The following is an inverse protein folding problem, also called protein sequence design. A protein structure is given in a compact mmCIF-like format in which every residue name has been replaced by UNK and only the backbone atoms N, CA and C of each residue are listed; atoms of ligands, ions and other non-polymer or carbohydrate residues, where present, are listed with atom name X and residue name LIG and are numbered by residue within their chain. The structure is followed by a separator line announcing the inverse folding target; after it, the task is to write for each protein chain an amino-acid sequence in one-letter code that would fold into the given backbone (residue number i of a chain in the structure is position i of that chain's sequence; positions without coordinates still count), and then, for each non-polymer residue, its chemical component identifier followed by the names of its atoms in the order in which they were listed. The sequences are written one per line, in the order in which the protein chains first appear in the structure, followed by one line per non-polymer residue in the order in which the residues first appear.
data_IF_495946061882
#
_entry.id   IF_495946061882
#
_cell.length_a   1.000
_cell.length_b   1.000
_cell.length_c   1.000
_cell.angle_alpha   90.00
_cell.angle_beta   90.00
_cell.angle_gamma   90.00
#
_symmetry.space_group_name_H-M   'P 1'
#
loop_
_entity.id
_entity.type
_entity.pdbx_description
1 polymer ?
#
# COMPACT_ATOMS: atom_id res chain seq x y z
N UNK A 1 28.29 -1.76 -17.98
CA UNK A 1 26.72 -1.37 -17.02
C UNK A 1 25.89 -2.38 -16.92
N UNK A 2 26.26 -2.93 -15.17
CA UNK A 2 25.20 -3.69 -14.90
C UNK A 2 23.64 -3.39 -15.10
N UNK A 3 23.08 -4.97 -16.08
CA UNK A 3 22.12 -4.48 -16.45
C UNK A 3 21.16 -4.58 -14.83
N UNK A 4 20.04 -3.96 -14.52
CA UNK A 4 19.07 -3.45 -13.60
C UNK A 4 18.37 -4.93 -13.27
N UNK A 5 19.07 -5.01 -11.98
CA UNK A 5 18.43 -6.56 -11.63
C UNK A 5 16.68 -6.36 -11.25
N UNK A 6 15.89 -6.87 -12.00
CA UNK A 6 14.33 -6.77 -12.12
C UNK A 6 14.33 -7.25 -10.63
N UNK A 7 14.81 -7.96 -10.15
CA UNK A 7 14.29 -8.23 -8.38
C UNK A 7 14.52 -7.41 -7.87
N UNK A 8 15.68 -6.20 -7.45
CA UNK A 8 15.89 -5.18 -7.07
C UNK A 8 14.59 -4.23 -7.29
N UNK A 9 14.50 -3.68 -8.11
CA UNK A 9 12.82 -2.97 -8.80
C UNK A 9 11.37 -3.97 -8.50
N UNK A 10 11.92 -4.78 -8.16
CA UNK A 10 10.72 -5.37 -8.01
C UNK A 10 10.22 -5.62 -5.80
N UNK A 11 11.21 -5.54 -5.14
CA UNK A 11 11.25 -5.10 -3.88
C UNK A 11 10.92 -3.97 -3.61
N UNK A 12 11.53 -2.77 -4.17
CA UNK A 12 11.41 -1.33 -3.93
C UNK A 12 9.65 -1.46 -4.14
N UNK A 13 9.10 -1.86 -5.29
CA UNK A 13 7.68 -1.19 -5.67
C UNK A 13 6.59 -2.00 -4.43
N UNK A 14 7.26 -3.65 -4.17
CA UNK A 14 6.25 -3.62 -2.90
C UNK A 14 6.82 -3.01 -1.71
N UNK A 15 7.64 -2.51 -1.31
CA UNK A 15 7.88 -1.63 -0.02
C UNK A 15 7.46 -0.38 0.11
N UNK A 16 7.20 0.11 -1.29
CA UNK A 16 6.63 1.29 -1.35
C UNK A 16 5.09 1.47 -1.08
N UNK A 17 4.27 -0.08 -1.78
CA UNK A 17 2.86 -0.23 -1.76
C UNK A 17 2.65 -0.51 0.23
N UNK A 18 3.29 -1.25 0.46
CA UNK A 18 3.43 -1.41 2.06
C UNK A 18 3.42 0.57 2.81
N UNK A 19 4.59 1.14 2.76
CA UNK A 19 4.35 2.33 3.57
C UNK A 19 3.35 2.90 2.58
N UNK A 20 2.60 2.84 1.71
CA UNK A 20 1.71 3.95 0.96
C UNK A 20 0.32 3.03 1.90
N UNK A 21 0.61 2.12 1.56
CA UNK A 21 -0.91 1.48 2.69
C UNK A 21 -0.68 2.02 4.53
N UNK A 22 0.56 1.80 5.21
CA UNK A 22 0.94 1.76 6.38
C UNK A 22 0.63 3.39 6.66
N UNK A 23 0.82 4.68 5.81
CA UNK A 23 0.24 5.83 5.67
C UNK A 23 -1.20 6.12 5.60
N UNK A 24 -1.56 5.16 4.96
CA UNK A 24 -3.29 5.78 4.95
C UNK A 24 -4.10 5.30 6.27
N UNK A 25 -3.19 3.96 6.40
CA UNK A 25 -3.87 3.34 7.82
C UNK A 25 -4.03 4.66 9.29
N UNK A 26 -2.31 4.97 8.65
CA UNK A 26 -1.86 5.85 9.95
C UNK A 26 -2.88 7.97 9.82
N UNK A 27 -3.11 7.66 8.84
CA UNK A 27 -4.06 9.22 8.56
C UNK A 27 -5.34 8.68 8.78
N UNK A 28 -6.05 7.71 8.33
CA UNK A 28 -7.08 7.14 8.92
C UNK A 28 -7.03 7.20 11.19
N UNK A 29 -6.26 6.61 11.28
CA UNK A 29 -6.24 6.46 12.95
C UNK A 29 -6.29 7.68 13.24
N UNK A 30 -5.72 9.23 12.68
CA UNK A 30 -5.44 10.10 13.04
C UNK A 30 -6.89 11.08 12.97
N UNK A 31 -7.62 11.05 12.12
CA UNK A 31 -9.10 11.31 11.75
C UNK A 31 -10.29 10.70 12.86
N UNK A 32 -10.25 9.21 13.16
CA UNK A 32 -11.01 8.98 14.45
C UNK A 32 -10.45 9.19 15.91
N UNK A 33 -9.37 9.41 15.46
CA UNK A 33 -8.80 9.98 17.15
C UNK A 33 -9.08 11.61 17.40
N UNK A 34 -9.88 11.66 16.42
CA UNK A 34 -9.91 13.47 16.37
C UNK A 34 -8.97 14.05 16.43
N UNK A 35 -7.50 13.81 16.00
CA UNK A 35 -6.23 14.71 15.91
C UNK A 35 -6.71 15.75 14.83
N UNK A 36 -7.10 15.41 13.58
CA UNK A 36 -7.61 15.91 12.06
C UNK A 36 -8.97 16.08 12.68
N UNK A 37 -9.40 17.53 12.15
CA UNK A 37 -10.83 18.32 12.37
C UNK A 37 -11.31 17.84 11.22
N UNK A 38 -11.92 16.23 10.73
CA UNK A 38 -12.16 15.91 8.87
C UNK A 38 -13.41 14.74 9.39
N UNK A 39 -14.23 14.87 8.30
CA UNK A 39 -15.47 14.19 8.73
C UNK A 39 -15.44 12.26 8.76
N UNK A 40 -15.51 11.92 10.31
CA UNK A 40 -15.33 10.68 10.30
C UNK A 40 -15.61 9.00 9.28
N UNK A 41 -16.15 10.03 8.39
CA UNK A 41 -16.94 9.19 7.13
C UNK A 41 -15.31 8.85 5.94
N UNK A 42 -14.12 10.09 6.32
CA UNK A 42 -13.11 9.88 5.44
C UNK A 42 -11.93 9.16 6.45
N UNK A 43 -12.17 9.29 7.34
CA UNK A 43 -11.34 8.35 8.69
C UNK A 43 -11.83 6.85 8.16
N UNK A 44 -13.03 6.25 7.64
CA UNK A 44 -13.30 5.20 7.82
C UNK A 44 -13.10 4.94 6.39
N UNK A 45 -13.44 5.61 5.51
CA UNK A 45 -12.52 5.18 3.70
C UNK A 45 -11.13 5.22 3.77
N UNK A 46 -10.47 6.14 4.35
CA UNK A 46 -9.21 5.73 4.46
C UNK A 46 -8.43 4.78 5.20
N UNK A 47 -9.08 4.30 5.97
CA UNK A 47 -8.95 3.09 6.98
C UNK A 47 -9.45 1.54 5.83
N UNK A 48 -10.46 1.31 5.39
CA UNK A 48 -10.73 0.54 4.25
C UNK A 48 -9.74 0.77 3.31
N UNK A 49 -9.51 1.95 2.30
CA UNK A 49 -8.85 1.88 1.73
C UNK A 49 -7.25 0.97 1.48
N UNK A 50 -6.52 2.08 2.86
CA UNK A 50 -5.42 1.65 3.28
C UNK A 50 -5.19 0.10 3.80
N UNK A 51 -6.04 -0.68 4.47
CA UNK A 51 -6.15 -1.73 4.12
C UNK A 51 -6.27 -2.91 3.11
N UNK A 52 -7.07 -2.18 2.19
CA UNK A 52 -7.24 -2.78 0.78
C UNK A 52 -6.10 -2.99 0.41
N UNK A 53 -4.90 -1.74 0.26
CA UNK A 53 -3.86 -1.92 -0.04
C UNK A 53 -2.95 -2.10 0.62
N UNK A 54 -2.89 -2.32 1.51
CA UNK A 54 -1.59 -3.05 2.27
C UNK A 54 -2.28 -4.64 2.36
N UNK A 55 -2.97 -5.16 1.63
CA UNK A 55 -3.84 -6.74 1.46
C UNK A 55 -3.95 -7.36 -0.07
N UNK A 56 -4.31 -6.24 -0.29
CA UNK A 56 -4.44 -6.75 -1.91
C UNK A 56 -3.45 -6.13 -3.08
N UNK A 57 -2.84 -4.78 -2.68
CA UNK A 57 -1.81 -4.52 -3.63
C UNK A 57 -0.66 -5.37 -3.78
N UNK A 58 0.08 -6.27 -2.61
CA UNK A 58 1.39 -6.69 -2.42
C UNK A 58 1.07 -8.03 -3.71
N UNK A 59 -0.63 -8.49 -2.50
CA UNK A 59 -0.85 -9.73 -3.26
C UNK A 59 -1.03 -9.91 -4.79
N UNK A 60 -1.83 -9.27 -5.35
CA UNK A 60 -1.79 -8.85 -6.94
C UNK A 60 -0.42 -8.24 -7.40
N UNK A 61 0.34 -7.49 -7.14
CA UNK A 61 1.93 -7.30 -7.61
C UNK A 61 2.45 -8.51 -7.72
N UNK A 62 2.77 -9.57 -6.57
CA UNK A 62 2.94 -11.08 -6.52
C UNK A 62 2.27 -11.60 -7.42
N UNK A 63 1.42 -11.87 -7.51
CA UNK A 63 0.79 -12.68 -8.43
C UNK A 63 0.98 -12.14 -10.06
N UNK A 64 0.95 -11.09 -10.37
CA UNK A 64 1.44 -10.56 -11.91
C UNK A 64 2.92 -10.56 -12.38
N UNK A 65 3.26 -10.83 -10.92
CA UNK A 65 4.82 -11.53 -11.72
C UNK A 65 5.08 -12.70 -11.56
N UNK A 66 4.37 -13.43 -10.68
CA UNK A 66 4.36 -14.91 -10.80
C UNK A 66 3.92 -15.31 -12.04
N UNK A 67 3.20 -14.53 -12.83
CA UNK A 67 2.36 -14.98 -14.16
C UNK A 67 3.30 -14.83 -16.01
N UNK A 68 4.50 -14.16 -15.17
CA UNK A 68 5.46 -13.70 -16.12
C UNK A 68 6.41 -14.69 -16.45
N UNK A 69 6.25 -15.58 -15.62
CA UNK A 69 7.09 -16.79 -16.05
C UNK A 69 6.42 -18.23 -16.84
N UNK A 70 5.80 -17.69 -17.44
CA UNK A 70 4.99 -18.89 -18.42
C UNK A 70 5.46 -18.16 -20.18
#
# INVERSE_FOLDING_TARGET
MAEPDPAVSRFYIIQLLRLGGAILVVAAILILTDTIDAPDIVGYALLAVGLADFFLMPTFLARKWSSREK
#
